data_IF_901365225584
#
_entry.id   IF_901365225584
#
_cell.length_a   1.000
_cell.length_b   1.000
_cell.length_c   1.000
_cell.angle_alpha   90.00
_cell.angle_beta   90.00
_cell.angle_gamma   90.00
#
_symmetry.space_group_name_H-M   'P 1'
#
loop_
_entity.id
_entity.type
_entity.pdbx_description
1 polymer ?
#
# COMPACT_ATOMS: atom_id res chain seq x y z
N UNK A 1 23.54 -8.33 26.18
CA UNK A 1 22.30 -7.81 24.61
C UNK A 1 21.79 -10.02 24.86
N UNK A 2 20.86 -9.77 24.47
CA UNK A 2 20.18 -11.21 24.40
C UNK A 2 20.36 -12.18 23.28
N UNK A 3 20.91 -13.61 23.71
CA UNK A 3 20.89 -13.90 22.31
C UNK A 3 20.20 -13.99 20.97
N UNK A 4 18.86 -13.83 21.23
CA UNK A 4 17.67 -13.68 20.88
C UNK A 4 17.79 -12.59 19.45
N UNK A 5 18.45 -11.46 20.24
CA UNK A 5 18.76 -10.28 19.32
C UNK A 5 19.72 -10.31 18.22
N UNK A 6 21.10 -11.20 18.49
CA UNK A 6 22.01 -10.99 17.57
C UNK A 6 21.48 -12.97 16.34
N UNK A 7 20.63 -13.04 16.53
CA UNK A 7 20.35 -13.76 15.22
C UNK A 7 20.11 -13.24 13.97
N UNK A 8 20.85 -14.02 12.84
CA UNK A 8 20.78 -13.47 11.45
C UNK A 8 19.09 -12.85 10.93
N UNK A 9 18.43 -14.02 11.92
CA UNK A 9 16.85 -13.73 11.29
C UNK A 9 16.58 -12.34 11.76
N UNK A 10 16.83 -12.09 13.25
CA UNK A 10 16.43 -10.12 13.75
C UNK A 10 17.28 -9.37 12.68
N UNK A 11 18.73 -9.75 12.54
CA UNK A 11 19.03 -8.67 11.57
C UNK A 11 18.44 -8.34 10.09
N UNK A 12 18.01 -9.60 9.92
CA UNK A 12 17.17 -9.52 7.90
C UNK A 12 15.61 -8.80 8.21
N UNK A 13 15.55 -9.06 9.35
CA UNK A 13 13.65 -8.26 9.34
C UNK A 13 14.20 -6.82 9.82
N UNK A 14 15.12 -6.38 10.59
CA UNK A 14 15.36 -5.06 10.68
C UNK A 14 16.06 -4.47 9.48
N UNK A 15 16.47 -5.33 8.61
CA UNK A 15 16.63 -5.01 7.16
C UNK A 15 15.83 -4.33 6.51
N UNK A 16 14.52 -5.31 6.02
CA UNK A 16 13.80 -5.50 5.79
C UNK A 16 12.90 -4.37 5.95
N UNK A 17 12.55 -4.12 7.28
CA UNK A 17 11.82 -3.05 7.41
C UNK A 17 12.42 -1.60 7.35
N UNK A 18 13.79 -1.46 7.03
CA UNK A 18 14.87 -0.43 6.91
C UNK A 18 14.86 0.06 5.52
N UNK A 19 14.64 -1.06 4.44
CA UNK A 19 14.57 -0.59 3.27
C UNK A 19 13.41 -0.19 2.63
N UNK A 20 12.45 -1.09 2.93
CA UNK A 20 11.18 -0.33 2.70
C UNK A 20 10.64 1.21 3.27
N UNK A 21 11.14 1.39 4.34
CA UNK A 21 10.80 2.62 4.66
C UNK A 21 12.02 4.24 4.12
N UNK A 22 13.04 3.67 3.76
CA UNK A 22 13.95 4.13 2.77
C UNK A 22 13.85 4.47 1.40
N UNK A 23 12.80 3.27 0.70
CA UNK A 23 12.52 3.82 -0.80
C UNK A 23 11.24 4.57 -0.86
N UNK A 24 9.91 4.53 0.50
CA UNK A 24 9.49 5.69 0.59
C UNK A 24 9.79 7.19 0.96
N UNK A 25 10.63 7.17 1.88
CA UNK A 25 11.63 8.44 1.74
C UNK A 25 12.36 9.07 0.83
N UNK A 26 12.23 8.57 -0.03
CA UNK A 26 13.23 8.85 -1.43
C UNK A 26 11.79 9.34 -2.56
N UNK A 27 11.10 8.79 -2.02
CA UNK A 27 9.56 8.95 -2.60
C UNK A 27 9.13 10.20 -2.11
N UNK A 28 8.69 10.40 -1.15
CA UNK A 28 7.93 11.85 -0.49
C UNK A 28 9.02 13.23 -0.16
N UNK A 29 10.54 12.84 -0.56
CA UNK A 29 11.07 14.17 -0.83
C UNK A 29 11.06 14.95 -1.76
N UNK A 30 10.68 14.52 -3.39
CA UNK A 30 9.78 15.31 -4.24
C UNK A 30 8.55 16.68 -3.78
N UNK A 31 7.49 16.09 -3.03
CA UNK A 31 6.27 16.49 -2.07
C UNK A 31 6.78 17.30 -1.22
N UNK A 32 8.14 17.10 -0.91
CA UNK A 32 8.12 17.74 0.76
C UNK A 32 9.25 19.49 -0.11
N UNK A 33 9.90 18.90 -0.73
CA UNK A 33 10.87 19.71 -1.27
C UNK A 33 9.47 21.21 -1.88
N UNK A 34 8.75 21.06 -2.57
CA UNK A 34 7.95 21.65 -2.95
C UNK A 34 6.96 22.59 -1.48
N UNK A 35 7.05 22.38 -0.34
CA UNK A 35 6.77 22.81 0.89
C UNK A 35 5.18 21.99 0.97
N UNK A 36 4.83 20.75 0.39
CA UNK A 36 4.08 19.76 0.62
C UNK A 36 4.35 18.70 1.80
N UNK A 37 3.51 18.29 2.15
CA UNK A 37 3.00 17.12 2.84
C UNK A 37 2.02 15.27 2.15
N UNK A 38 3.36 14.69 1.84
CA UNK A 38 2.39 13.60 1.13
C UNK A 38 2.34 12.47 3.07
N UNK A 39 0.86 12.48 3.45
CA UNK A 39 0.67 11.74 4.18
C UNK A 39 -0.35 10.23 3.74
N UNK A 40 -0.35 10.52 2.12
CA UNK A 40 -1.24 9.68 1.28
C UNK A 40 -0.17 8.32 1.30
N UNK A 41 0.83 7.83 1.31
CA UNK A 41 1.77 7.14 0.81
C UNK A 41 1.77 5.62 1.63
N UNK A 42 1.35 6.33 2.79
CA UNK A 42 1.05 5.30 3.92
C UNK A 42 -0.08 4.04 3.65
N UNK A 43 -1.01 4.75 3.66
CA UNK A 43 -2.14 4.29 3.27
C UNK A 43 -2.30 4.06 1.83
N UNK A 44 -1.94 4.27 1.03
CA UNK A 44 -1.91 4.10 -0.80
C UNK A 44 -1.02 2.95 -0.58
N UNK A 45 0.21 2.41 0.11
CA UNK A 45 0.97 1.39 0.11
C UNK A 45 0.40 -0.18 0.70
N UNK A 46 -0.56 0.33 1.67
CA UNK A 46 -1.75 -1.07 2.43
C UNK A 46 -2.55 -1.30 1.40
N UNK A 47 -2.94 -0.31 0.60
CA UNK A 47 -4.37 -0.39 -0.24
C UNK A 47 -3.75 -0.77 -1.21
N UNK A 48 -2.69 -1.11 -2.38
CA UNK A 48 -2.13 -1.74 -3.46
C UNK A 48 -1.59 -2.74 -2.56
N UNK A 49 -0.85 -3.21 -2.07
CA UNK A 49 -0.25 -4.26 -0.92
C UNK A 49 -1.73 -5.39 -1.58
N UNK A 50 -2.81 -5.01 -0.55
CA UNK A 50 -3.90 -5.49 -0.58
C UNK A 50 -4.21 -5.86 -1.77
N UNK A 51 -4.64 -4.85 -2.61
CA UNK A 51 -5.06 -5.17 -4.12
C UNK A 51 -4.12 -6.16 -5.21
N UNK A 52 -3.04 -5.71 -4.50
CA UNK A 52 -2.40 -7.22 -5.40
C UNK A 52 -2.36 -8.61 -4.90
N UNK A 53 -2.09 -8.56 -3.40
CA UNK A 53 -2.45 -9.83 -2.76
C UNK A 53 -3.76 -10.40 -3.26
N UNK A 54 -4.73 -9.70 -3.41
CA UNK A 54 -6.24 -10.53 -3.81
C UNK A 54 -6.25 -10.72 -5.24
N UNK A 55 -5.50 -10.17 -5.98
CA UNK A 55 -5.17 -10.16 -7.88
C UNK A 55 -4.42 -11.44 -7.73
N UNK A 56 -3.47 -11.88 -6.79
CA UNK A 56 -2.36 -12.93 -6.84
C UNK A 56 -3.14 -14.44 -6.62
N UNK A 57 -3.74 -13.99 -4.80
CA UNK A 57 -4.64 -15.32 -4.75
C UNK A 57 -5.90 -15.55 -4.95
N UNK A 58 -6.59 -14.79 -5.12
CA UNK A 58 -7.89 -14.85 -5.20
C UNK A 58 -8.07 -14.76 -6.83
N UNK A 59 -7.54 -14.57 -8.10
CA UNK A 59 -7.56 -14.88 -9.03
C UNK A 59 -6.30 -15.61 -9.93
N UNK A 60 -5.20 -16.05 -9.01
CA UNK A 60 -4.27 -16.75 -9.82
C UNK A 60 -3.68 -16.27 -11.15
N UNK A 61 -3.54 -14.83 -10.97
CA UNK A 61 -2.80 -14.03 -11.98
C UNK A 61 -1.16 -14.10 -11.38
N UNK A 62 -0.37 -13.92 -12.57
CA UNK A 62 0.79 -14.22 -12.78
C UNK A 62 1.61 -12.89 -11.55
N UNK A 63 2.33 -13.32 -10.75
CA UNK A 63 3.25 -12.24 -9.63
C UNK A 63 3.19 -10.94 -10.69
N UNK A 64 3.65 -11.55 -11.20
CA UNK A 64 4.86 -9.68 -12.38
C UNK A 64 3.55 -8.94 -13.11
N UNK A 65 1.90 -9.35 -13.79
CA UNK A 65 0.84 -8.67 -14.04
C UNK A 65 0.69 -7.69 -12.50
N UNK A 66 0.13 -8.50 -11.05
CA UNK A 66 0.31 -7.98 -10.37
C UNK A 66 0.62 -7.27 -9.66
N UNK A 67 2.42 -7.16 -9.81
CA UNK A 67 2.70 -5.76 -9.53
C UNK A 67 2.96 -4.72 -10.36
N UNK A 68 2.95 -5.15 -11.61
CA UNK A 68 2.81 -4.04 -12.82
C UNK A 68 1.39 -2.95 -12.31
N UNK A 69 0.38 -3.97 -12.37
CA UNK A 69 -1.11 -2.93 -11.63
C UNK A 69 -0.81 -2.30 -10.46
N UNK A 70 0.09 -2.73 -9.82
CA UNK A 70 0.44 -2.19 -8.42
C UNK A 70 0.83 -0.47 -8.45
N UNK A 71 1.97 -0.81 -9.71
CA UNK A 71 2.97 0.41 -9.67
C UNK A 71 1.76 1.26 -10.87
N UNK A 72 1.11 0.79 -11.43
CA UNK A 72 0.34 1.75 -12.10
C UNK A 72 -0.65 2.43 -10.85
N UNK A 73 -1.45 1.92 -10.13
CA UNK A 73 -1.84 2.52 -9.40
C UNK A 73 -0.95 3.43 -8.81
N UNK A 74 -0.01 3.41 -8.18
CA UNK A 74 0.83 4.36 -7.47
C UNK A 74 1.17 5.46 -8.57
N UNK A 75 1.42 5.31 -9.60
CA UNK A 75 1.56 6.47 -10.12
C UNK A 75 0.06 6.92 -10.35
N UNK A 76 -1.14 6.47 -10.72
CA UNK A 76 -2.43 6.68 -10.55
C UNK A 76 -2.51 7.88 -9.66
N UNK A 77 -1.77 7.59 -8.58
CA UNK A 77 -2.85 7.99 -7.32
C UNK A 77 -1.43 9.29 -7.05
N UNK A 78 -0.30 9.27 -6.89
CA UNK A 78 0.56 10.33 -7.31
C UNK A 78 0.22 11.33 -8.08
N UNK A 79 0.22 10.95 -9.62
CA UNK A 79 -0.36 12.15 -10.53
C UNK A 79 -1.42 12.99 -9.97
N UNK A 80 -2.61 11.82 -9.62
CA UNK A 80 -3.69 12.99 -8.92
C UNK A 80 -3.21 14.00 -8.31
N UNK A 81 -2.58 13.36 -6.99
CA UNK A 81 -2.13 14.31 -5.90
C UNK A 81 -1.11 15.47 -6.01
N UNK A 82 -0.23 15.03 -7.22
CA UNK A 82 0.66 16.02 -7.86
C UNK A 82 -0.55 17.44 -8.86
N UNK A 83 -1.33 17.23 -9.32
CA UNK A 83 -2.69 17.77 -10.05
C UNK A 83 -3.60 18.46 -9.00
N UNK A 84 -3.23 17.82 -8.11
CA UNK A 84 -4.86 19.07 -7.27
C UNK A 84 -3.86 19.97 -6.64
N UNK A 85 -2.31 19.38 -6.30
CA UNK A 85 -1.67 20.73 -5.34
C UNK A 85 -1.41 21.72 -6.59
N UNK A 86 -0.90 21.12 -7.82
CA UNK A 86 0.01 22.28 -8.82
C UNK A 86 -1.34 22.73 -9.53
N UNK A 87 -1.88 22.19 -10.36
CA UNK A 87 -2.53 23.28 -10.74
C UNK A 87 -4.08 23.82 -10.31
N UNK A 88 -4.67 22.80 -9.31
CA UNK A 88 -5.76 23.42 -8.49
C UNK A 88 -5.30 24.14 -7.13
N UNK A 89 -4.23 24.52 -7.00
CA UNK A 89 -3.47 25.14 -5.97
C UNK A 89 -4.26 24.67 -4.57
N UNK A 90 -4.78 23.41 -4.54
CA UNK A 90 -5.14 22.92 -3.06
C UNK A 90 -4.17 23.23 -2.09
N UNK A 91 -4.34 23.58 -0.70
CA UNK A 91 -2.87 23.36 0.40
C UNK A 91 -2.89 21.89 -0.27
N UNK A 92 -1.48 21.77 0.03
CA UNK A 92 -0.98 20.14 -0.13
C UNK A 92 -1.26 19.05 1.16
N UNK A 93 -1.62 19.47 2.29
CA UNK A 93 -2.29 18.69 3.65
C UNK A 93 -3.57 18.09 3.23
N UNK A 94 -4.83 18.64 2.60
CA UNK A 94 -5.98 18.81 2.29
C UNK A 94 -5.98 17.79 1.45
N UNK A 95 -5.26 17.64 0.40
CA UNK A 95 -5.22 16.95 -0.71
C UNK A 95 -4.91 15.83 -0.66
N UNK A 96 -3.66 15.99 0.25
CA UNK A 96 -3.12 14.03 0.48
C UNK A 96 -3.94 13.81 1.26
N UNK A 97 -4.82 14.24 2.23
CA UNK A 97 -5.66 13.90 3.13
C UNK A 97 -7.09 12.65 2.44
N UNK A 98 -7.60 13.80 1.34
CA UNK A 98 -8.22 13.33 0.71
C UNK A 98 -7.87 11.87 0.09
N UNK A 99 -7.04 11.79 -0.82
CA UNK A 99 -6.47 10.82 -1.32
C UNK A 99 -6.23 9.63 -0.34
N UNK A 100 -5.91 9.69 1.13
CA UNK A 100 -5.65 9.46 2.10
C UNK A 100 -6.81 8.58 2.63
N UNK A 101 -7.88 9.21 2.60
CA UNK A 101 -9.32 8.43 2.74
C UNK A 101 -9.46 7.75 2.05
N UNK A 102 -9.71 7.98 0.64
CA UNK A 102 -10.21 7.00 -0.53
C UNK A 102 -9.07 5.83 -0.69
N UNK A 103 -8.00 6.01 -0.49
CA UNK A 103 -6.80 4.72 -0.56
C UNK A 103 -7.17 4.01 0.60
N UNK A 104 -7.62 4.07 2.06
CA UNK A 104 -7.81 3.32 3.08
C UNK A 104 -9.51 3.16 2.63
N UNK A 105 -9.93 3.47 2.28
CA UNK A 105 -11.48 2.66 2.36
C UNK A 105 -11.45 2.10 0.85
N UNK A 106 -10.91 2.29 -0.32
CA UNK A 106 -10.79 1.29 -1.03
C UNK A 106 -9.93 -0.29 -0.40
N UNK A 107 -8.94 0.14 0.53
CA UNK A 107 -8.07 -1.27 1.01
C UNK A 107 -8.84 -1.51 1.91
N UNK A 108 -10.04 -1.09 2.61
CA UNK A 108 -10.73 -1.64 3.63
C UNK A 108 -12.26 -2.71 2.73
N UNK A 109 -12.11 -2.20 1.82
CA UNK A 109 -13.55 -2.52 0.70
C UNK A 109 -12.62 -4.15 -0.03
N UNK A 110 -11.45 -3.86 -0.41
CA UNK A 110 -10.65 -5.19 -0.79
C UNK A 110 -10.34 -6.21 0.02
N UNK A 111 -10.01 -5.85 0.83
CA UNK A 111 -10.40 -6.60 2.43
C UNK A 111 -11.48 -7.45 2.85
N UNK A 112 -12.86 -6.58 2.89
CA UNK A 112 -14.02 -6.97 3.10
C UNK A 112 -14.45 -8.07 1.86
N UNK A 113 -13.60 -7.80 0.39
CA UNK A 113 -13.77 -9.00 -0.73
C UNK A 113 -13.35 -9.88 -0.04
N UNK A 114 -11.95 -10.38 -0.04
CA UNK A 114 -11.54 -11.56 0.51
C UNK A 114 -11.91 -12.15 1.35
N UNK A 115 -12.41 -11.81 2.91
CA UNK A 115 -12.80 -11.77 3.61
C UNK A 115 -13.79 -12.51 3.17
N UNK A 116 -15.16 -11.92 2.35
CA UNK A 116 -15.86 -13.05 1.78
C UNK A 116 -15.87 -14.20 1.13
N UNK A 117 -15.20 -13.95 0.45
CA UNK A 117 -14.81 -15.07 -0.61
C UNK A 117 -14.09 -15.92 0.16
N UNK A 118 -13.55 -15.98 1.08
CA UNK A 118 -12.83 -17.11 2.27
C UNK A 118 -13.89 -17.28 3.22
N UNK A 119 -14.85 -16.78 3.78
CA UNK A 119 -16.24 -17.07 4.45
C UNK A 119 -17.04 -17.88 3.78
N UNK A 120 -17.66 -17.49 2.27
CA UNK A 120 -17.88 -18.70 1.49
C UNK A 120 -17.42 -19.55 1.38
N UNK A 121 -16.41 -19.80 1.13
CA UNK A 121 -15.75 -20.94 1.31
C UNK A 121 -15.65 -22.17 1.75
N UNK A 122 -15.53 -21.55 3.37
CA UNK A 122 -15.71 -22.00 4.88
C UNK A 122 -16.72 -22.30 5.03
N UNK A 123 -17.84 -22.25 4.75
CA UNK A 123 -19.41 -22.93 4.91
C UNK A 123 -19.68 -24.01 4.16
N UNK A 124 -18.31 -24.32 2.98
CA UNK A 124 -18.69 -25.33 2.21
C UNK A 124 -17.74 -26.78 2.49
N UNK A 125 -17.40 -26.81 3.69
CA UNK A 125 -16.46 -27.84 4.25
C UNK A 125 -17.79 -28.85 4.54
N UNK A 126 -17.70 -29.95 4.64
CA UNK A 126 -18.73 -30.62 5.10
C UNK A 126 -18.10 -31.71 6.36
N UNK A 127 -18.56 -31.05 7.37
CA UNK A 127 -18.36 -31.44 8.61
C UNK A 127 -18.57 -33.46 8.58
N UNK A 128 -17.27 -34.04 8.24
CA UNK A 128 -16.69 -35.23 8.25
C UNK A 128 -15.63 -35.81 8.77
#
# INVERSE_FOLDING_TARGET
MSKEFRQYNTLLSLLDFSYYDLLMAIGVTFPLITGGVDLSIGTGMVCYALIGGTLVRGHGMPVAVAMLICVLLGVLIGTLNGVLIGVMNLPPFLATLCTCMITRGAGSLCQRYTLAKLYTGRWMVPLY
#
